data_IF_231004238689
#
_entry.id   IF_231004238689
#
_cell.length_a   1.000
_cell.length_b   1.000
_cell.length_c   1.000
_cell.angle_alpha   90.00
_cell.angle_beta   90.00
_cell.angle_gamma   90.00
#
_symmetry.space_group_name_H-M   'P 1'
#
loop_
_entity.id
_entity.type
_entity.pdbx_description
1 polymer ?
#
# COMPACT_ATOMS: atom_id res chain seq x y z
N UNK A 1 -6.49 11.88 14.22
CA UNK A 1 -7.01 10.15 13.06
C UNK A 1 -5.78 10.45 11.96
N UNK A 2 -5.50 11.42 11.79
CA UNK A 2 -4.57 11.67 10.46
C UNK A 2 -2.75 12.15 10.80
N UNK A 3 -2.20 11.47 11.97
CA UNK A 3 -1.04 12.03 11.96
C UNK A 3 -0.08 11.31 10.97
N UNK A 4 0.58 12.23 10.30
CA UNK A 4 1.38 12.16 8.70
C UNK A 4 2.34 10.86 9.31
N UNK A 5 2.63 11.30 10.75
CA UNK A 5 4.07 9.84 10.88
C UNK A 5 3.55 8.77 11.68
N UNK A 6 2.35 8.43 11.31
CA UNK A 6 1.64 7.52 12.29
C UNK A 6 1.94 6.04 11.27
N UNK A 7 2.57 5.09 12.07
CA UNK A 7 3.34 3.42 11.29
C UNK A 7 2.42 2.76 11.35
N UNK A 8 2.47 1.92 9.91
CA UNK A 8 1.04 1.11 10.07
C UNK A 8 0.95 -0.09 10.75
N UNK A 9 -0.64 -0.14 11.13
CA UNK A 9 -0.65 -0.80 12.23
C UNK A 9 -2.36 -1.85 11.80
N UNK A 10 -2.28 -2.60 12.64
CA UNK A 10 -3.78 -3.21 12.72
C UNK A 10 -4.42 -2.99 14.12
N UNK A 11 -5.39 -2.77 14.16
CA UNK A 11 -6.22 -2.88 15.68
C UNK A 11 -7.80 -3.54 15.69
N UNK A 12 -7.84 -4.30 16.38
CA UNK A 12 -9.65 -4.84 16.66
C UNK A 12 -9.93 -4.11 17.91
N UNK A 13 -10.95 -3.68 17.47
CA UNK A 13 -11.88 -2.80 18.74
C UNK A 13 -13.07 -2.98 19.00
N UNK A 14 -14.17 -2.97 20.14
CA UNK A 14 -15.09 -3.80 19.89
C UNK A 14 -16.20 -3.35 19.16
N UNK A 15 -16.37 -2.37 18.29
CA UNK A 15 -17.25 -2.44 17.30
C UNK A 15 -16.83 -2.20 15.67
N UNK A 16 -15.66 -1.92 15.71
CA UNK A 16 -15.19 -2.20 14.29
C UNK A 16 -13.75 -2.44 14.35
N UNK A 17 -12.56 -2.84 13.10
CA UNK A 17 -11.14 -3.06 13.11
C UNK A 17 -10.96 -1.83 12.34
N UNK A 18 -9.21 -1.31 12.55
CA UNK A 18 -8.70 -0.48 12.26
C UNK A 18 -7.63 -0.58 11.50
N UNK A 19 -7.35 -0.67 9.75
CA UNK A 19 -6.24 -0.84 9.75
C UNK A 19 -5.37 0.84 9.08
N UNK A 20 -4.36 0.78 9.49
CA UNK A 20 -3.82 1.93 8.75
C UNK A 20 -2.53 1.43 7.89
N UNK A 21 -2.24 1.61 6.81
CA UNK A 21 -1.24 1.55 5.49
C UNK A 21 -0.28 2.62 4.99
N UNK A 22 0.53 2.63 5.03
CA UNK A 22 1.60 3.62 3.99
C UNK A 22 1.21 3.12 2.65
N UNK A 23 1.02 4.20 1.74
CA UNK A 23 1.09 4.32 0.62
C UNK A 23 1.91 5.02 -0.04
N UNK A 24 2.78 4.84 -0.94
CA UNK A 24 4.03 5.51 -2.01
C UNK A 24 2.70 6.56 -2.38
N UNK A 25 3.65 7.44 -2.51
CA UNK A 25 3.00 8.84 -3.08
C UNK A 25 3.43 8.50 -4.62
N UNK A 26 2.36 8.74 -5.73
CA UNK A 26 2.86 8.77 -6.80
C UNK A 26 2.91 10.22 -7.71
N UNK A 27 3.60 10.03 -9.01
CA UNK A 27 3.25 12.02 -9.66
C UNK A 27 2.01 11.89 -10.09
N UNK A 28 0.99 11.30 -10.08
CA UNK A 28 -0.40 11.32 -10.07
C UNK A 28 -0.98 11.94 -9.21
N UNK A 29 -0.53 11.70 -7.78
CA UNK A 29 -1.09 12.47 -6.47
C UNK A 29 -0.80 13.81 -6.20
N UNK A 30 -2.04 14.60 -6.10
CA UNK A 30 -1.65 16.16 -6.28
C UNK A 30 -1.57 16.68 -4.48
N UNK A 31 -1.01 15.08 -4.16
CA UNK A 31 -0.72 16.20 -2.21
C UNK A 31 0.35 17.02 -2.18
N UNK A 32 0.08 18.26 -1.92
CA UNK A 32 0.77 19.16 -1.76
C UNK A 32 2.33 18.30 -1.16
N UNK A 33 3.64 18.92 -1.53
CA UNK A 33 4.67 18.55 -1.05
C UNK A 33 5.09 19.21 0.43
N UNK A 34 4.09 19.25 1.21
CA UNK A 34 4.26 20.13 2.54
C UNK A 34 5.42 19.26 3.41
N UNK A 35 6.52 20.40 4.03
CA UNK A 35 7.35 19.53 4.94
C UNK A 35 7.58 18.59 5.69
N UNK A 36 6.21 18.21 5.72
CA UNK A 36 6.05 16.71 6.72
C UNK A 36 5.89 15.21 6.24
N UNK A 37 5.98 15.22 4.89
CA UNK A 37 6.79 13.92 3.74
C UNK A 37 7.66 13.47 4.30
N UNK A 38 7.95 12.27 5.55
CA UNK A 38 9.42 12.14 5.33
C UNK A 38 9.58 11.09 3.70
N UNK A 39 10.83 11.72 3.29
CA UNK A 39 11.27 11.18 2.11
C UNK A 39 12.17 9.96 2.37
N UNK A 40 11.80 9.12 1.92
CA UNK A 40 12.88 8.06 1.89
C UNK A 40 13.10 8.04 0.54
N UNK A 41 14.16 8.13 0.10
CA UNK A 41 15.02 7.62 -1.85
C UNK A 41 14.64 9.01 -2.24
N UNK A 42 13.63 9.75 -1.62
CA UNK A 42 13.14 10.99 -2.07
C UNK A 42 11.75 10.41 -2.72
N UNK A 43 11.29 9.16 -2.18
CA UNK A 43 9.71 8.85 -2.21
C UNK A 43 9.44 9.37 -0.47
N UNK A 44 8.09 9.87 -1.04
CA UNK A 44 7.25 10.08 -0.09
C UNK A 44 5.86 8.89 0.27
N UNK A 45 5.79 8.34 1.23
CA UNK A 45 4.82 7.79 1.49
C UNK A 45 3.37 8.99 2.60
N UNK A 46 2.17 8.30 2.54
CA UNK A 46 1.01 8.67 3.23
C UNK A 46 0.34 7.58 3.90
N UNK A 47 -0.18 8.45 5.23
CA UNK A 47 -0.94 6.95 5.68
C UNK A 47 -1.99 7.04 5.03
N UNK A 48 -2.68 6.10 4.70
CA UNK A 48 -4.41 5.89 4.68
C UNK A 48 -5.02 4.75 5.64
N UNK A 49 -6.25 5.54 6.61
CA UNK A 49 -6.87 4.45 7.39
C UNK A 49 -7.84 4.07 6.85
N UNK A 50 -7.99 2.73 7.10
CA UNK A 50 -9.30 1.94 6.98
C UNK A 50 -9.98 1.25 8.33
N UNK A 51 -11.54 2.10 8.11
CA UNK A 51 -12.15 1.97 9.61
C UNK A 51 -13.05 0.87 8.99
N UNK A 52 -13.47 -0.55 9.36
CA UNK A 52 -14.09 -1.29 8.73
C UNK A 52 -15.23 -2.28 9.81
N UNK A 53 -16.23 -2.35 9.26
CA UNK A 53 -17.39 -3.44 9.91
C UNK A 53 -17.60 -4.17 8.98
N UNK A 54 -18.58 -5.09 9.05
CA UNK A 54 -19.32 -6.54 8.46
C UNK A 54 -20.48 -5.26 7.34
N UNK A 55 -20.27 -4.29 7.55
CA UNK A 55 -21.46 -3.84 6.53
C UNK A 55 -20.68 -2.32 5.68
N UNK A 56 -19.80 -1.87 6.38
CA UNK A 56 -19.18 -0.24 6.14
C UNK A 56 -18.05 -0.60 6.23
N UNK A 57 -17.12 0.17 4.74
CA UNK A 57 -15.99 0.56 5.24
C UNK A 57 -15.83 1.70 4.95
N UNK A 58 -15.39 2.76 6.12
CA UNK A 58 -14.54 4.51 5.58
C UNK A 58 -13.24 4.16 6.10
N UNK A 59 -12.50 5.00 4.87
CA UNK A 59 -11.38 5.10 4.78
C UNK A 59 -10.79 6.60 5.31
N UNK A 60 -9.83 7.08 5.49
CA UNK A 60 -9.54 8.63 6.03
C UNK A 60 -7.76 8.81 5.55
N UNK A 61 -7.79 9.39 4.72
CA UNK A 61 -6.92 9.96 3.72
C UNK A 61 -6.54 11.47 3.86
N UNK A 62 -5.35 11.99 3.30
CA UNK A 62 -5.07 13.06 2.56
C UNK A 62 -5.41 13.75 1.76
N UNK A 63 -5.83 14.64 1.58
CA UNK A 63 -6.72 15.30 0.20
C UNK A 63 -5.57 15.23 -1.00
N UNK A 64 -6.05 14.55 -2.06
CA UNK A 64 -5.42 14.57 -3.56
C UNK A 64 -5.28 13.56 -3.45
N UNK A 65 -5.25 12.20 -2.82
CA UNK A 65 -4.59 10.80 -2.99
C UNK A 65 -5.59 10.42 -4.01
N UNK A 66 -5.25 10.60 -5.66
CA UNK A 66 -5.77 9.93 -6.44
C UNK A 66 -6.03 8.89 -7.07
N UNK A 67 -5.25 8.05 -6.94
CA UNK A 67 -5.18 6.74 -6.85
C UNK A 67 -6.76 5.66 -6.09
N UNK A 68 -6.89 6.38 -5.07
CA UNK A 68 -7.54 6.04 -4.38
C UNK A 68 -9.35 6.29 -5.18
N UNK A 69 -9.18 7.43 -5.73
CA UNK A 69 -10.33 8.32 -6.14
C UNK A 69 -10.59 7.51 -7.41
N UNK A 70 -9.52 7.64 -8.35
CA UNK A 70 -9.49 6.66 -9.42
C UNK A 70 -10.08 5.43 -9.59
N UNK A 71 -9.79 4.54 -8.10
CA UNK A 71 -10.26 3.52 -7.70
C UNK A 71 -12.09 3.59 -7.73
N UNK A 72 -12.54 4.35 -6.85
CA UNK A 72 -13.85 5.00 -6.41
C UNK A 72 -14.48 5.17 -7.91
N UNK A 73 -13.74 5.98 -8.31
CA UNK A 73 -14.80 6.43 -9.74
C UNK A 73 -15.04 5.03 -11.19
N UNK A 74 -13.69 4.39 -10.64
CA UNK A 74 -14.16 3.00 -12.07
C UNK A 74 -15.18 2.00 -11.08
N UNK A 75 -15.16 2.23 -9.66
CA UNK A 75 -16.22 1.34 -9.37
C UNK A 75 -17.89 2.12 -9.64
N UNK A 76 -17.81 3.33 -9.45
CA UNK A 76 -18.99 4.13 -10.10
C UNK A 76 -19.24 3.76 -11.34
N UNK A 77 -18.59 3.91 -12.24
CA UNK A 77 -18.44 3.59 -13.76
C UNK A 77 -19.13 1.75 -13.96
N UNK A 78 -18.62 1.01 -13.15
CA UNK A 78 -18.98 -0.52 -13.07
C UNK A 78 -20.34 -0.13 -12.89
N UNK A 79 -20.82 0.08 -11.68
CA UNK A 79 -22.45 0.02 -11.34
C UNK A 79 -23.07 1.16 -12.52
N UNK A 80 -22.70 2.09 -12.47
CA UNK A 80 -23.89 2.46 -13.86
C UNK A 80 -23.93 1.58 -15.46
N UNK A 81 -22.72 1.33 -15.40
CA UNK A 81 -22.96 0.52 -16.41
C UNK A 81 -23.24 -1.19 -16.57
N UNK A 82 -23.48 -1.50 -15.21
CA UNK A 82 -24.01 -2.97 -14.94
C UNK A 82 -25.79 -2.59 -15.21
N UNK A 83 -25.82 -1.36 -14.06
CA UNK A 83 -27.59 -0.93 -14.49
C UNK A 83 -28.16 -0.71 -15.87
N UNK A 84 -27.06 -0.60 -16.91
CA UNK A 84 -27.54 -0.77 -18.25
C UNK A 84 -27.11 -1.70 -19.26
N UNK A 85 -26.19 -2.95 -18.73
CA UNK A 85 -25.81 -3.72 -19.53
C UNK A 85 -26.61 -5.12 -18.27
N UNK A 86 -27.27 -5.81 -18.72
CA UNK A 86 -27.22 -7.11 -17.61
C UNK A 86 -26.64 -8.10 -17.98
N UNK A 87 -25.50 -8.18 -18.93
CA UNK A 87 -24.87 -9.43 -19.05
C UNK A 87 -23.06 -8.91 -19.12
N UNK A 88 -22.35 -7.88 -17.96
CA UNK A 88 -20.92 -8.43 -18.21
C UNK A 88 -20.33 -8.24 -16.86
N UNK A 89 -21.00 -9.24 -16.01
CA UNK A 89 -20.28 -9.67 -14.35
C UNK A 89 -18.89 -9.03 -13.98
N UNK A 90 -18.40 -7.23 -14.42
CA UNK A 90 -17.24 -6.90 -13.86
C UNK A 90 -17.30 -7.06 -12.23
N UNK A 91 -16.93 -8.19 -11.74
CA UNK A 91 -17.25 -8.24 -9.94
C UNK A 91 -16.70 -7.02 -9.51
N UNK A 92 -18.24 -7.02 -9.25
CA UNK A 92 -17.93 -5.57 -7.68
C UNK A 92 -17.45 -6.00 -6.48
N UNK A 93 -17.02 -5.25 -5.59
CA UNK A 93 -16.67 -6.12 -4.11
C UNK A 93 -18.00 -6.61 -3.74
N UNK A 94 -17.58 -7.59 -2.73
CA UNK A 94 -18.75 -8.29 -2.11
C UNK A 94 -19.02 -8.29 -0.78
N UNK A 95 -17.92 -7.25 -0.24
CA UNK A 95 -18.00 -6.89 0.87
C UNK A 95 -17.28 -5.74 1.56
N UNK A 96 -17.15 -4.87 2.22
CA UNK A 96 -16.10 -3.82 3.09
C UNK A 96 -14.67 -4.71 3.14
N UNK A 97 -14.22 -5.50 3.46
CA UNK A 97 -13.27 -6.42 3.45
C UNK A 97 -12.80 -6.52 2.24
N UNK A 98 -13.60 -7.10 1.26
CA UNK A 98 -13.27 -7.36 -0.49
C UNK A 98 -13.07 -6.41 -0.94
N UNK A 99 -13.41 -4.82 -0.22
CA UNK A 99 -13.12 -3.41 -1.01
C UNK A 99 -11.92 -3.21 -0.42
N UNK A 100 -11.55 -3.54 0.82
CA UNK A 100 -10.01 -3.12 1.65
C UNK A 100 -9.08 -3.59 1.15
N UNK A 101 -9.40 -5.07 0.56
CA UNK A 101 -8.34 -6.10 -0.03
C UNK A 101 -7.58 -5.42 -1.13
N UNK A 102 -8.74 -5.05 -2.42
CA UNK A 102 -8.49 -4.27 -3.43
C UNK A 102 -7.91 -3.63 -3.53
N UNK A 103 -8.39 -2.54 -2.13
CA UNK A 103 -7.59 -1.24 -2.41
C UNK A 103 -6.15 -1.79 -1.57
N UNK A 104 -5.54 -2.35 -0.92
CA UNK A 104 -4.44 -2.20 -0.51
C UNK A 104 -3.78 -3.04 -1.41
N UNK A 105 -4.10 -4.12 -2.14
CA UNK A 105 -3.55 -4.62 -3.43
C UNK A 105 -3.25 -3.74 -4.27
N UNK A 106 -3.79 -2.71 -5.09
CA UNK A 106 -3.90 -1.32 -5.52
C UNK A 106 -2.95 -0.23 -4.77
N UNK A 107 -2.57 0.05 -3.51
CA UNK A 107 -1.32 0.49 -3.00
C UNK A 107 -0.09 -0.39 -3.03
N UNK A 108 -0.18 -1.88 -2.70
CA UNK A 108 1.14 -2.28 -2.72
C UNK A 108 1.32 -2.82 -4.44
N UNK A 109 0.74 -2.61 -5.15
CA UNK A 109 1.02 -2.71 -6.88
C UNK A 109 2.49 -1.62 -7.55
N UNK A 110 2.07 -0.06 -6.15
CA UNK A 110 2.71 0.81 -6.43
C UNK A 110 4.40 0.88 -6.29
N UNK A 111 4.36 -0.51 -5.08
CA UNK A 111 5.41 -0.34 -4.66
C UNK A 111 6.54 -1.17 -5.52
N UNK A 112 5.40 -2.27 -6.54
CA UNK A 112 6.68 -2.70 -7.09
C UNK A 112 7.22 -2.09 -8.70
N UNK A 113 6.41 -1.08 -8.66
CA UNK A 113 7.29 0.32 -9.72
C UNK A 113 8.95 0.48 -9.30
N UNK A 114 9.07 0.51 -7.73
CA UNK A 114 9.71 1.38 -7.57
C UNK A 114 11.10 0.26 -7.11
N UNK A 115 10.74 -0.87 -7.52
CA UNK A 115 11.93 -2.48 -7.20
C UNK A 115 12.92 -1.80 -8.26
N UNK A 116 12.97 -1.62 -9.67
CA UNK A 116 13.69 -1.71 -10.58
C UNK A 116 14.68 -0.41 -10.54
N UNK A 117 14.23 0.80 -10.21
CA UNK A 117 15.00 1.67 -9.78
C UNK A 117 16.26 1.70 -8.42
N UNK A 118 15.43 0.95 -7.49
CA UNK A 118 16.29 0.87 -6.46
C UNK A 118 17.41 -0.04 -6.98
N UNK A 119 16.84 -1.69 -7.74
CA UNK A 119 18.36 -2.61 -8.05
C UNK A 119 19.02 -1.73 -8.94
N UNK A 120 18.83 -0.50 -9.60
CA UNK A 120 19.69 0.31 -11.03
C UNK A 120 20.71 1.09 -10.05
N UNK A 121 19.94 1.57 -8.62
CA UNK A 121 20.88 2.32 -7.85
C UNK A 121 21.96 1.34 -6.93
N UNK A 122 21.46 -0.21 -6.40
CA UNK A 122 22.32 -0.41 -5.84
C UNK A 122 23.49 -1.00 -6.49
N UNK A 123 23.22 -1.31 -7.91
CA UNK A 123 24.48 -1.61 -9.20
C UNK A 123 25.22 -0.75 -9.51
N UNK A 124 24.99 0.38 -9.10
CA UNK A 124 25.92 1.60 -9.65
C UNK A 124 26.63 1.54 -8.13
N UNK A 125 26.29 1.74 -7.13
CA UNK A 125 27.06 1.53 -6.23
C UNK A 125 28.10 0.36 -6.25
N UNK A 126 27.55 -0.40 -6.40
CA UNK A 126 28.31 -2.12 -6.66
C UNK A 126 29.35 -1.58 -7.78
N UNK A 127 29.21 -1.06 -8.87
CA UNK A 127 30.36 -0.77 -9.95
C UNK A 127 31.13 0.21 -9.02
N UNK A 128 30.82 0.90 -8.78
CA UNK A 128 31.31 2.03 -8.01
C UNK A 128 32.79 1.40 -7.43
N UNK A 129 32.23 0.74 -6.43
CA UNK A 129 33.31 0.09 -5.51
C UNK A 129 34.17 -0.54 -6.39
N UNK A 130 33.66 -1.25 -7.18
CA UNK A 130 34.85 -2.68 -7.78
C UNK A 130 35.24 -1.72 -8.67
N UNK A 131 35.21 -0.72 -9.08
CA UNK A 131 35.94 -0.16 -9.88
C UNK A 131 37.45 0.17 -9.92
N UNK A 132 37.64 -0.31 -8.08
CA UNK A 132 39.00 0.20 -7.79
C UNK A 132 39.68 1.41 -7.85
N UNK A 133 38.96 2.46 -7.80
CA UNK A 133 39.87 3.97 -7.84
C UNK A 133 39.79 4.13 -6.12
N UNK A 134 41.27 3.73 -6.48
CA UNK A 134 42.74 4.03 -4.92
C UNK A 134 42.01 5.04 -3.76
N UNK A 135 41.02 5.98 -4.27
CA UNK A 135 40.15 6.92 -3.25
C UNK A 135 39.00 6.97 -3.90
N UNK A 136 38.07 6.36 -3.47
CA UNK A 136 36.79 6.15 -3.38
C UNK A 136 36.20 7.73 -2.33
N UNK A 137 35.81 8.63 -3.21
CA UNK A 137 36.07 9.80 -2.34
C UNK A 137 34.20 9.64 -1.38
N UNK A 138 32.87 9.03 -2.00
CA UNK A 138 31.62 9.14 -1.99
C UNK A 138 31.26 8.20 -0.76
N UNK A 139 31.95 7.99 -0.05
CA UNK A 139 31.52 7.27 1.54
C UNK A 139 30.35 8.08 1.69
N UNK A 140 30.20 9.46 2.12
CA UNK A 140 29.25 10.17 2.39
C UNK A 140 27.45 9.57 1.84
N UNK A 141 28.05 9.93 0.51
CA UNK A 141 26.73 9.46 -0.40
C UNK A 141 26.45 8.16 -0.43
N UNK A 142 27.15 7.36 -0.43
CA UNK A 142 27.01 5.73 -0.31
C UNK A 142 25.90 5.62 1.15
N UNK A 143 26.72 5.61 2.38
CA UNK A 143 26.23 5.73 3.61
C UNK A 143 24.53 6.80 3.99
N UNK A 144 24.82 7.56 2.83
CA UNK A 144 23.01 8.28 2.86
C UNK A 144 22.25 7.47 1.82
N UNK A 145 22.51 6.67 1.06
CA UNK A 145 21.81 5.69 -0.09
C UNK A 145 21.88 4.31 1.63
N UNK A 146 22.78 3.82 1.84
CA UNK A 146 22.47 2.68 2.56
C UNK A 146 21.38 2.95 3.73
N UNK A 147 21.56 4.15 4.50
CA UNK A 147 20.46 4.27 5.33
C UNK A 147 18.86 4.80 4.81
N UNK A 148 18.83 4.93 3.89
CA UNK A 148 17.49 4.92 2.54
C UNK A 148 17.54 3.85 2.37
N UNK A 149 17.96 2.58 2.12
CA UNK A 149 17.56 1.60 1.51
C UNK A 149 17.22 0.63 3.11
N UNK A 150 18.06 0.81 4.34
CA UNK A 150 17.48 0.35 5.61
C UNK A 150 15.89 0.77 5.67
N UNK A 151 15.51 2.30 5.77
CA UNK A 151 14.36 3.12 5.90
C UNK A 151 13.14 2.25 4.92
N UNK A 152 13.67 2.46 3.77
CA UNK A 152 12.28 0.99 3.09
C UNK A 152 12.55 -0.07 3.19
N UNK A 153 13.43 -1.01 3.75
CA UNK A 153 13.28 -2.26 4.43
C UNK A 153 12.87 -1.82 5.46
N UNK A 154 12.57 -1.16 6.24
CA UNK A 154 11.60 -0.86 8.39
C UNK A 154 10.65 -0.69 7.66
N UNK A 155 10.11 0.10 6.37
CA UNK A 155 9.06 0.50 6.16
C UNK A 155 7.68 -0.67 5.63
N UNK A 156 8.80 -2.09 4.34
CA UNK A 156 8.04 -2.92 4.34
C UNK A 156 8.11 -3.93 5.44
N UNK A 157 8.90 -4.43 6.31
CA UNK A 157 8.79 -5.18 7.77
C UNK A 157 7.36 -4.87 8.13
N UNK A 158 7.30 -3.24 8.41
CA UNK A 158 6.19 -3.19 9.21
C UNK A 158 4.69 -3.35 8.60
N UNK A 159 4.97 -3.03 7.31
CA UNK A 159 4.03 -3.47 6.15
C UNK A 159 3.54 -4.97 6.33
N UNK A 160 4.41 -5.66 5.93
CA UNK A 160 4.28 -7.39 6.34
C UNK A 160 3.62 -8.01 7.46
N UNK A 161 4.20 -6.92 8.87
CA UNK A 161 3.21 -7.44 10.15
C UNK A 161 1.65 -6.79 10.13
N UNK A 162 1.82 -6.10 9.66
CA UNK A 162 0.34 -5.23 9.56
C UNK A 162 -0.65 -5.69 9.04
N UNK A 163 0.18 -6.26 7.22
CA UNK A 163 -0.48 -7.45 6.53
C UNK A 163 -1.03 -8.82 6.86
N UNK A 164 -0.04 -9.54 8.08
CA UNK A 164 -0.59 -10.27 8.80
C UNK A 164 -1.05 -10.51 9.20
N UNK A 165 -1.14 -9.66 10.51
CA UNK A 165 -1.91 -9.52 11.25
C UNK A 165 -3.75 -9.11 11.07
N UNK A 166 -3.87 -8.35 9.93
CA UNK A 166 -5.05 -8.33 9.16
C UNK A 166 -5.55 -9.64 8.67
N UNK A 167 -4.67 -10.41 8.31
CA UNK A 167 -4.82 -11.40 7.06
C UNK A 167 -5.83 -12.81 8.42
N UNK A 168 -5.21 -12.14 9.48
CA UNK A 168 -5.49 -13.81 10.40
C UNK A 168 -6.53 -13.04 10.83
N UNK A 169 -7.01 -12.09 11.54
CA UNK A 169 -8.02 -11.51 11.75
C UNK A 169 -9.22 -11.72 10.81
N UNK A 170 -8.56 -11.56 9.68
CA UNK A 170 -10.12 -11.73 8.40
C UNK A 170 -10.18 -13.32 8.65
N UNK A 171 -9.57 -13.94 8.67
CA UNK A 171 -9.49 -15.60 8.40
C UNK A 171 -10.18 -16.02 9.60
N UNK A 172 -10.11 -15.48 11.20
CA UNK A 172 -10.72 -16.15 11.86
C UNK A 172 -12.39 -14.98 12.37
N UNK A 173 -12.42 -14.06 11.82
CA UNK A 173 -13.66 -13.37 12.23
C UNK A 173 -14.57 -13.01 10.40
N UNK A 174 -14.02 -13.35 9.58
CA UNK A 174 -15.00 -13.33 8.14
C UNK A 174 -14.92 -14.45 7.20
N UNK A 175 -14.81 -15.60 7.50
CA UNK A 175 -15.11 -16.51 7.50
C UNK A 175 -15.85 -17.07 6.80
N UNK A 176 -17.59 -16.34 7.26
CA UNK A 176 -18.86 -16.47 6.32
C UNK A 176 -18.67 -15.95 5.34
N UNK A 177 -17.91 -14.60 5.43
CA UNK A 177 -17.73 -13.39 4.10
C UNK A 177 -16.92 -13.93 2.79
N UNK A 178 -16.41 -14.80 3.21
CA UNK A 178 -14.78 -16.12 2.45
C UNK A 178 -15.09 -16.92 1.80
N UNK A 179 -15.81 -17.80 2.62
CA UNK A 179 -16.69 -19.15 2.80
C UNK A 179 -16.81 -19.82 1.21
N UNK A 180 -17.66 -19.00 0.53
CA UNK A 180 -18.10 -19.10 -1.08
C UNK A 180 -17.37 -19.10 -1.99
N UNK A 181 -15.67 -18.78 -2.06
CA UNK A 181 -14.89 -18.71 -2.97
C UNK A 181 -13.60 -19.08 -2.57
N UNK A 182 -12.97 -19.52 -1.76
CA UNK A 182 -12.00 -20.02 -0.81
C UNK A 182 -10.94 -20.69 -2.09
N UNK A 183 -11.44 -21.27 -2.90
CA UNK A 183 -10.40 -22.03 -4.26
C UNK A 183 -9.77 -20.72 -5.12
N UNK A 184 -10.19 -19.74 -5.37
CA UNK A 184 -9.43 -18.72 -5.85
C UNK A 184 -9.07 -17.22 -5.46
N UNK A 185 -9.06 -17.21 -3.72
CA UNK A 185 -8.52 -16.31 -3.00
C UNK A 185 -7.27 -16.44 -2.52
N UNK A 186 -7.06 -18.18 -2.13
CA UNK A 186 -5.62 -18.56 -1.38
C UNK A 186 -4.20 -17.61 -2.35
N UNK A 187 -4.65 -17.27 -3.56
CA UNK A 187 -3.32 -17.20 -4.45
C UNK A 187 -2.97 -15.75 -4.13
N UNK A 188 -3.99 -14.70 -3.64
CA UNK A 188 -3.47 -13.47 -3.57
C UNK A 188 -2.99 -12.63 -2.43
N UNK A 189 -3.21 -13.74 -1.41
CA UNK A 189 -2.08 -13.61 0.01
C UNK A 189 -0.82 -13.92 -0.06
N UNK A 190 -0.26 -14.42 -1.24
CA UNK A 190 1.06 -15.17 -0.92
C UNK A 190 1.78 -14.54 -2.09
N UNK A 191 1.52 -13.17 -2.16
CA UNK A 191 2.81 -12.83 -2.84
C UNK A 191 3.80 -11.35 -2.04
#
# INVERSE_FOLDING_TARGET
IANIEHPCAFDTLEEYDLLIFRKLVTPDDEIKNGESHERVFGLATTPISFSFTPKVLISVREQGNKSIENYIQRLENILCKTLEEQNKTRKLPNSPVDLCLRLLNSMVDGYLDIRSPLTRRVEHWQQQLLQGNRRFKQWHQLFHENMAFQQVENLCEEQIETLQEFRDEIVENYHHVIGEKTHSSQGLLLV
#
